data_IF_748994595799
#
_entry.id   IF_748994595799
#
_cell.length_a   1.000
_cell.length_b   1.000
_cell.length_c   1.000
_cell.angle_alpha   90.00
_cell.angle_beta   90.00
_cell.angle_gamma   90.00
#
_symmetry.space_group_name_H-M   'P 1'
#
loop_
_entity.id
_entity.type
_entity.pdbx_description
1 polymer ?
#
# COMPACT_ATOMS: atom_id res chain seq x y z
N UNK A 1 -8.16 15.88 -10.74
CA UNK A 1 -7.09 14.79 -10.66
C UNK A 1 -7.92 13.24 -10.86
N UNK A 2 -7.00 12.34 -11.73
CA UNK A 2 -6.91 11.28 -11.99
C UNK A 2 -6.30 10.27 -10.78
N UNK A 3 -6.74 9.19 -10.24
CA UNK A 3 -6.43 8.38 -9.42
C UNK A 3 -5.27 8.20 -10.27
N UNK A 4 -3.75 7.47 -9.31
CA UNK A 4 -2.58 6.11 -10.23
C UNK A 4 -3.28 5.13 -10.81
N UNK A 5 -3.87 4.48 -9.55
CA UNK A 5 -4.34 3.19 -9.61
C UNK A 5 -5.92 2.96 -9.07
N UNK A 6 -6.21 2.29 -9.43
CA UNK A 6 -7.64 1.69 -8.90
C UNK A 6 -7.77 0.08 -9.07
N UNK A 7 -8.30 -0.60 -7.63
CA UNK A 7 -8.29 -2.27 -8.02
C UNK A 7 -10.29 -2.45 -7.64
N UNK A 8 -10.32 -2.88 -8.89
CA UNK A 8 -11.85 -3.30 -9.07
C UNK A 8 -12.24 -4.94 -8.82
N UNK A 9 -12.71 -5.35 -7.86
CA UNK A 9 -13.01 -6.78 -7.49
C UNK A 9 -14.51 -7.27 -7.97
N UNK A 10 -14.03 -8.16 -8.97
CA UNK A 10 -15.72 -9.05 -9.97
C UNK A 10 -16.20 -9.93 -9.28
N UNK A 11 -17.21 -10.23 -8.76
CA UNK A 11 -17.84 -11.38 -8.22
C UNK A 11 -19.21 -11.57 -8.29
N UNK A 12 -19.83 -12.83 -8.50
CA UNK A 12 -21.37 -13.09 -8.84
C UNK A 12 -21.79 -12.89 -7.24
N UNK A 13 -22.77 -12.45 -7.47
CA UNK A 13 -23.37 -12.09 -6.51
C UNK A 13 -24.24 -13.46 -4.98
N UNK A 14 -23.99 -14.22 -5.48
CA UNK A 14 -24.18 -15.28 -5.10
C UNK A 14 -22.97 -15.96 -4.29
N UNK A 15 -21.77 -15.67 -4.37
CA UNK A 15 -20.33 -16.14 -4.06
C UNK A 15 -20.20 -15.89 -3.01
N UNK A 16 -20.35 -16.39 -2.08
CA UNK A 16 -21.00 -16.34 -0.46
C UNK A 16 -19.60 -15.93 0.35
N UNK A 17 -18.05 -15.92 -0.06
CA UNK A 17 -16.56 -14.80 0.64
C UNK A 17 -17.19 -13.56 -0.26
N UNK A 18 -17.08 -13.91 -1.23
CA UNK A 18 -17.28 -11.84 -2.31
C UNK A 18 -17.00 -11.18 -1.63
N UNK A 19 -18.10 -10.90 -0.87
CA UNK A 19 -18.16 -9.16 0.06
C UNK A 19 -17.02 -9.20 1.18
N UNK A 20 -16.81 -10.47 1.80
CA UNK A 20 -15.75 -10.33 2.88
C UNK A 20 -14.50 -10.35 2.23
N UNK A 21 -14.28 -11.27 1.32
CA UNK A 21 -12.69 -10.55 0.17
C UNK A 21 -12.67 -9.56 -0.24
N UNK A 22 -13.89 -8.82 -0.80
CA UNK A 22 -13.43 -7.04 -1.20
C UNK A 22 -13.37 -5.96 0.36
N UNK A 23 -13.96 -6.37 1.30
CA UNK A 23 -14.11 -6.01 2.47
C UNK A 23 -12.45 -6.09 3.08
N UNK A 24 -12.29 -7.07 3.14
CA UNK A 24 -10.53 -7.80 3.49
C UNK A 24 -9.35 -6.97 2.41
N UNK A 25 -9.77 -7.00 1.26
CA UNK A 25 -8.71 -5.98 0.12
C UNK A 25 -9.03 -4.75 0.85
N UNK A 26 -10.15 -3.84 0.94
CA UNK A 26 -10.39 -2.70 1.25
C UNK A 26 -9.23 -2.32 1.95
N UNK A 27 -9.30 -2.82 3.42
CA UNK A 27 -8.55 -2.40 4.63
C UNK A 27 -7.35 -3.18 3.83
N UNK A 28 -6.88 -3.77 3.32
CA UNK A 28 -5.27 -4.18 3.22
C UNK A 28 -4.61 -2.90 2.17
N UNK A 29 -5.78 -2.42 1.08
CA UNK A 29 -5.32 -2.10 0.39
C UNK A 29 -5.36 -0.35 -0.01
N UNK A 30 -6.84 -0.27 0.68
CA UNK A 30 -7.03 1.24 0.65
C UNK A 30 -7.21 2.03 2.01
N UNK A 31 -7.90 1.53 3.01
CA UNK A 31 -8.07 2.06 4.67
C UNK A 31 -8.68 0.94 5.91
N UNK A 32 -8.17 0.84 6.36
CA UNK A 32 -8.63 0.30 7.80
C UNK A 32 -8.94 1.38 8.51
N UNK A 33 -10.58 1.36 8.85
CA UNK A 33 -10.93 2.29 9.94
C UNK A 33 -11.37 1.97 11.41
N UNK A 34 -10.78 0.90 11.96
CA UNK A 34 -10.74 0.82 12.87
C UNK A 34 -8.92 1.34 13.44
N UNK A 35 -8.20 1.61 12.11
CA UNK A 35 -6.95 2.36 12.80
C UNK A 35 -6.99 3.04 11.29
N UNK A 36 -7.32 4.35 11.46
CA UNK A 36 -7.16 5.37 10.47
C UNK A 36 -5.87 5.92 10.32
N UNK A 37 -5.27 6.01 11.49
CA UNK A 37 -3.93 6.33 11.48
C UNK A 37 -2.81 5.53 10.93
N UNK A 38 -2.97 3.70 10.85
CA UNK A 38 -2.42 2.68 10.05
C UNK A 38 -3.13 2.78 9.10
N UNK A 39 -2.44 3.82 7.82
CA UNK A 39 -2.84 4.05 6.29
C UNK A 39 -2.86 2.20 5.74
N UNK A 40 -3.76 2.14 5.22
CA UNK A 40 -3.75 1.25 3.85
C UNK A 40 -2.53 1.62 2.91
N UNK A 41 -2.87 1.08 1.86
CA UNK A 41 -1.98 1.76 0.80
C UNK A 41 -2.52 3.10 0.24
N UNK A 42 -3.56 3.51 0.72
CA UNK A 42 -4.45 4.90 -0.11
C UNK A 42 -5.01 4.05 -1.82
N UNK A 43 -4.59 2.79 -2.21
CA UNK A 43 -5.77 2.43 -3.34
C UNK A 43 -6.49 2.06 -3.03
N UNK A 44 -7.31 3.21 -3.98
CA UNK A 44 -9.09 2.48 -3.93
C UNK A 44 -9.42 1.38 -4.74
N UNK A 45 -10.17 1.01 -3.79
CA UNK A 45 -10.82 -0.92 -3.81
C UNK A 45 -12.33 -0.51 -4.25
N UNK A 46 -13.00 -0.66 -5.29
CA UNK A 46 -14.29 -1.07 -5.61
C UNK A 46 -14.59 -2.72 -5.76
N UNK A 47 -15.74 -2.86 -5.31
CA UNK A 47 -16.45 -4.19 -6.28
C UNK A 47 -17.59 -3.92 -7.15
N UNK A 48 -17.70 -5.10 -7.55
CA UNK A 48 -18.91 -5.14 -9.02
C UNK A 48 -19.46 -6.33 -8.88
N UNK A 49 -20.56 -6.76 -9.03
CA UNK A 49 -21.45 -7.61 -8.66
C UNK A 49 -22.88 -7.54 -9.90
N UNK A 50 -23.72 -8.43 -9.91
CA UNK A 50 -24.76 -8.42 -10.74
C UNK A 50 -26.01 -8.20 -9.74
N UNK A 51 -26.95 -7.20 -9.79
CA UNK A 51 -27.98 -6.66 -9.84
C UNK A 51 -29.41 -7.94 -9.31
N UNK A 52 -30.68 -7.94 -9.21
CA UNK A 52 -31.75 -8.67 -9.40
C UNK A 52 -31.80 -9.32 -10.42
N UNK A 53 -31.60 -8.41 -11.89
CA UNK A 53 -32.39 -8.65 -13.06
C UNK A 53 -31.21 -8.89 -13.66
N UNK A 54 -29.85 -9.36 -13.10
CA UNK A 54 -28.82 -10.02 -13.59
C UNK A 54 -27.60 -8.90 -14.19
N UNK A 55 -28.10 -7.30 -13.85
CA UNK A 55 -27.13 -6.62 -14.98
C UNK A 55 -25.76 -6.46 -14.08
N UNK A 56 -24.74 -6.74 -14.61
CA UNK A 56 -23.98 -6.52 -14.29
C UNK A 56 -22.85 -4.89 -14.13
N UNK A 57 -22.75 -4.60 -12.98
CA UNK A 57 -22.12 -3.07 -12.79
C UNK A 57 -20.94 -3.02 -13.44
N UNK A 58 -20.85 -2.29 -14.41
CA UNK A 58 -19.38 -2.01 -15.09
C UNK A 58 -18.26 -1.18 -14.29
N UNK A 59 -17.33 -1.57 -14.74
CA UNK A 59 -15.94 -1.02 -14.07
C UNK A 59 -15.97 0.00 -14.79
N UNK A 60 -15.78 1.68 -14.09
CA UNK A 60 -15.67 2.67 -14.52
C UNK A 60 -14.17 3.05 -14.82
N UNK A 61 -13.28 2.34 -16.20
CA UNK A 61 -12.14 3.00 -16.10
C UNK A 61 -11.23 4.35 -15.76
N UNK A 62 -12.16 5.64 -15.80
CA UNK A 62 -11.92 6.80 -16.49
C UNK A 62 -11.28 6.85 -14.62
N UNK A 63 -11.93 6.57 -13.60
CA UNK A 63 -11.44 7.11 -12.64
C UNK A 63 -9.85 7.04 -12.31
N UNK A 64 -9.11 6.23 -12.96
CA UNK A 64 -7.74 5.84 -12.71
C UNK A 64 -6.92 6.03 -14.17
N UNK A 65 -5.87 6.48 -14.54
CA UNK A 65 -4.87 5.94 -15.25
C UNK A 65 -4.77 4.87 -15.41
N UNK A 66 -4.84 3.90 -14.20
CA UNK A 66 -4.27 2.16 -13.94
C UNK A 66 -5.29 1.54 -14.02
N UNK A 67 -6.07 0.39 -14.83
CA UNK A 67 -7.35 -0.36 -14.00
C UNK A 67 -7.08 -1.72 -13.71
N UNK A 68 -6.92 -2.14 -12.39
CA UNK A 68 -6.40 -3.13 -12.18
C UNK A 68 -7.99 -3.87 -11.71
N UNK A 69 -8.15 -5.05 -12.18
CA UNK A 69 -9.54 -6.18 -12.55
C UNK A 69 -9.11 -7.61 -11.93
N UNK A 70 -9.81 -7.61 -10.50
CA UNK A 70 -9.49 -8.80 -10.07
C UNK A 70 -10.92 -9.53 -10.25
N UNK A 71 -10.94 -10.88 -10.65
CA UNK A 71 -11.95 -11.85 -10.96
C UNK A 71 -12.36 -12.91 -10.81
N UNK A 72 -13.04 -12.89 -9.50
CA UNK A 72 -13.10 -13.60 -9.02
C UNK A 72 -13.93 -15.15 -9.18
N UNK A 73 -13.81 -16.12 -10.15
CA UNK A 73 -14.72 -16.78 -11.02
C UNK A 73 -14.80 -18.04 -9.98
N UNK A 74 -15.88 -18.07 -9.24
CA UNK A 74 -16.81 -19.49 -8.65
C UNK A 74 -17.63 -19.91 -9.52
N UNK A 75 -18.42 -21.21 -9.31
CA UNK A 75 -19.06 -21.93 -9.66
C UNK A 75 -20.32 -21.01 -10.00
N UNK A 76 -21.02 -19.98 -9.30
CA UNK A 76 -22.40 -19.45 -9.94
C UNK A 76 -22.28 -18.28 -10.95
N UNK A 77 -20.14 -17.83 -10.38
CA UNK A 77 -20.09 -16.84 -12.22
C UNK A 77 -20.18 -17.56 -13.06
N UNK A 78 -19.53 -19.23 -13.06
CA UNK A 78 -19.15 -20.32 -14.38
C UNK A 78 -20.92 -20.42 -14.77
N UNK A 79 -21.67 -20.54 -14.19
CA UNK A 79 -23.28 -21.07 -14.27
C UNK A 79 -23.52 -19.99 -15.24
N UNK A 80 -23.49 -18.77 -14.95
CA UNK A 80 -24.08 -17.32 -15.56
C UNK A 80 -23.88 -16.96 -16.89
N UNK A 81 -25.13 -16.94 -17.74
CA UNK A 81 -24.91 -16.73 -19.04
C UNK A 81 -24.58 -15.38 -18.99
N UNK A 82 -24.76 -14.36 -17.97
CA UNK A 82 -24.59 -13.13 -18.15
C UNK A 82 -23.21 -12.35 -17.99
N UNK A 83 -22.84 -13.24 -17.47
CA UNK A 83 -21.07 -13.57 -16.91
C UNK A 83 -20.27 -13.53 -17.58
N UNK A 84 -20.96 -14.58 -18.27
CA UNK A 84 -20.07 -15.36 -19.50
C UNK A 84 -20.17 -14.28 -20.61
N UNK A 85 -21.42 -13.53 -21.22
CA UNK A 85 -21.29 -12.73 -21.97
C UNK A 85 -20.70 -11.29 -21.79
N UNK A 86 -21.01 -10.60 -20.54
CA UNK A 86 -19.58 -9.81 -19.88
C UNK A 86 -18.25 -10.04 -20.21
N UNK A 87 -17.75 -11.29 -19.85
CA UNK A 87 -16.41 -11.74 -20.36
C UNK A 87 -15.73 -11.80 -21.57
N UNK A 88 -16.66 -12.37 -22.25
CA UNK A 88 -16.54 -12.49 -23.73
C UNK A 88 -16.37 -11.02 -24.44
N UNK A 89 -17.39 -10.11 -23.62
CA UNK A 89 -18.05 -8.67 -24.49
C UNK A 89 -17.04 -7.82 -23.92
N UNK A 90 -16.73 -7.39 -22.86
CA UNK A 90 -16.15 -6.31 -21.47
C UNK A 90 -15.19 -6.46 -21.42
N UNK A 91 -15.01 -7.63 -20.51
CA UNK A 91 -13.28 -7.73 -19.76
C UNK A 91 -12.22 -8.20 -20.83
N UNK A 92 -13.25 -8.73 -22.20
CA UNK A 92 -12.45 -8.17 -23.57
C UNK A 92 -11.35 -7.00 -24.11
N UNK A 93 -12.38 -6.24 -24.18
CA UNK A 93 -12.27 -5.17 -24.30
C UNK A 93 -11.13 -4.33 -23.46
N UNK A 94 -10.77 -4.69 -22.44
CA UNK A 94 -10.42 -4.25 -21.31
C UNK A 94 -8.86 -4.36 -21.56
N UNK A 95 -8.53 -5.65 -22.23
CA UNK A 95 -7.25 -6.48 -22.20
C UNK A 95 -6.87 -5.39 -23.34
N UNK A 96 -7.59 -5.00 -24.71
CA UNK A 96 -6.99 -3.99 -25.41
C UNK A 96 -6.24 -3.59 -24.79
N UNK A 97 -6.72 -2.64 -24.31
CA UNK A 97 -6.03 -1.39 -23.44
C UNK A 97 -4.86 -1.64 -22.46
N UNK A 98 -3.78 -0.99 -22.78
CA UNK A 98 -2.40 -1.35 -21.71
C UNK A 98 -2.39 -0.55 -20.51
N UNK A 99 -3.44 0.12 -20.25
CA UNK A 99 -3.85 0.87 -18.95
C UNK A 99 -4.71 -0.15 -17.57
N UNK A 100 -5.30 -0.90 -18.63
CA UNK A 100 -6.22 -2.08 -17.72
C UNK A 100 -5.92 -3.60 -17.85
N UNK A 101 -5.56 -3.78 -16.62
CA UNK A 101 -5.09 -5.31 -16.71
C UNK A 101 -6.65 -6.40 -15.88
N UNK A 102 -6.78 -7.75 -16.20
CA UNK A 102 -7.75 -8.59 -15.69
C UNK A 102 -6.59 -9.77 -15.08
N UNK A 103 -7.01 -9.99 -13.93
CA UNK A 103 -6.23 -11.26 -13.29
C UNK A 103 -7.64 -12.31 -12.50
N UNK A 104 -7.59 -12.95 -13.01
CA UNK A 104 -8.24 -14.29 -12.70
C UNK A 104 -8.09 -15.08 -11.82
N UNK A 105 -8.79 -15.12 -10.87
CA UNK A 105 -8.54 -16.22 -9.61
C UNK A 105 -9.55 -17.60 -10.02
N UNK A 106 -9.05 -18.46 -10.36
CA UNK A 106 -9.94 -19.86 -10.25
C UNK A 106 -10.69 -20.17 -9.20
N UNK A 107 -12.23 -20.17 -8.77
CA UNK A 107 -12.41 -21.38 -7.62
C UNK A 107 -13.40 -22.08 -8.10
N UNK A 108 -13.57 -22.39 -9.30
CA UNK A 108 -14.14 -23.60 -9.48
C UNK A 108 -13.03 -24.49 -10.57
N UNK A 109 -13.63 -25.28 -11.16
CA UNK A 109 -12.33 -26.46 -11.75
C UNK A 109 -13.09 -26.19 -13.09
N UNK A 110 -13.64 -25.23 -13.94
CA UNK A 110 -13.76 -24.74 -14.66
C UNK A 110 -14.05 -23.33 -15.09
N UNK A 111 -13.07 -22.58 -14.03
CA UNK A 111 -12.90 -21.62 -14.07
C UNK A 111 -12.40 -20.64 -15.13
N UNK A 112 -11.29 -21.46 -16.29
CA UNK A 112 -10.74 -21.18 -17.07
C UNK A 112 -11.10 -21.07 -18.48
N UNK A 113 -12.51 -21.53 -18.55
CA UNK A 113 -14.01 -21.81 -19.45
C UNK A 113 -14.21 -20.58 -19.34
N UNK A 114 -14.51 -19.88 -18.75
CA UNK A 114 -15.38 -19.30 -18.53
C UNK A 114 -15.44 -18.43 -19.83
N UNK A 115 -14.33 -17.75 -20.65
CA UNK A 115 -14.58 -17.05 -21.73
C UNK A 115 -13.41 -17.85 -22.72
N UNK A 116 -13.37 -18.15 -24.22
CA UNK A 116 -12.20 -18.47 -24.67
C UNK A 116 -11.16 -17.75 -24.85
N UNK A 117 -11.32 -16.66 -24.28
CA UNK A 117 -10.23 -15.29 -24.69
C UNK A 117 -9.51 -15.15 -23.53
N UNK A 118 -10.74 -15.44 -22.23
CA UNK A 118 -9.77 -15.15 -21.00
C UNK A 118 -8.67 -16.25 -20.90
N UNK A 119 -8.83 -17.70 -21.21
CA UNK A 119 -8.38 -18.84 -20.79
C UNK A 119 -6.93 -18.76 -21.75
N UNK A 120 -6.42 -17.92 -22.03
CA UNK A 120 -5.27 -17.12 -22.55
C UNK A 120 -4.54 -16.37 -21.65
N UNK A 121 -5.18 -16.08 -20.42
CA UNK A 121 -4.17 -15.37 -19.03
C UNK A 121 -4.28 -16.39 -18.34
N UNK A 122 -3.05 -15.85 -17.53
CA UNK A 122 -2.00 -16.73 -16.57
C UNK A 122 -4.02 -16.76 -15.67
N UNK A 123 -3.77 -17.77 -14.81
CA UNK A 123 -4.73 -17.70 -13.86
C UNK A 123 -3.95 -17.84 -12.43
N UNK A 124 -4.70 -17.20 -11.31
CA UNK A 124 -4.60 -17.19 -10.27
C UNK A 124 -4.90 -18.64 -9.50
N UNK A 125 -4.49 -19.76 -9.38
CA UNK A 125 -5.06 -21.11 -8.83
C UNK A 125 -4.27 -21.58 -7.71
N UNK A 126 -5.50 -21.78 -6.85
CA UNK A 126 -4.77 -21.98 -5.31
C UNK A 126 -6.05 -23.56 -5.10
N UNK A 127 -6.15 -24.49 -6.32
CA UNK A 127 -6.83 -25.75 -5.91
C UNK A 127 -7.87 -25.42 -5.20
N UNK A 128 -8.85 -24.29 -4.80
CA UNK A 128 -9.79 -24.53 -3.79
C UNK A 128 -10.84 -23.50 -4.21
N UNK A 129 -12.25 -23.76 -3.77
CA UNK A 129 -13.61 -23.51 -4.05
C UNK A 129 -13.46 -21.96 -3.10
N UNK A 130 -12.78 -21.94 -2.00
CA UNK A 130 -12.79 -20.76 -1.11
C UNK A 130 -11.40 -20.01 -0.93
N UNK A 131 -11.18 -18.84 -0.60
CA UNK A 131 -10.21 -18.07 -0.64
C UNK A 131 -9.85 -17.85 0.84
N UNK A 132 -10.63 -17.62 1.52
CA UNK A 132 -10.45 -17.47 3.50
C UNK A 132 -9.55 -18.16 3.81
N UNK A 133 -9.88 -19.61 3.25
CA UNK A 133 -8.95 -20.07 4.22
C UNK A 133 -7.48 -20.53 3.45
N UNK A 134 -7.05 -19.69 2.54
CA UNK A 134 -5.60 -19.06 2.04
C UNK A 134 -5.42 -18.08 2.02
N UNK A 135 -6.45 -17.56 2.99
CA UNK A 135 -5.75 -15.79 2.44
C UNK A 135 -4.54 -15.31 2.69
N UNK A 136 -3.53 -15.67 3.40
CA UNK A 136 -1.90 -15.43 3.46
C UNK A 136 -1.10 -16.28 1.97
N UNK A 137 -1.67 -17.06 1.47
CA UNK A 137 -1.20 -17.24 0.13
C UNK A 137 -1.83 -16.58 -0.56
N UNK A 138 -2.88 -16.25 -0.90
CA UNK A 138 -3.91 -15.35 -2.10
C UNK A 138 -3.09 -13.71 -1.66
N UNK A 139 -2.88 -13.22 -0.13
CA UNK A 139 -2.45 -12.31 -0.29
C UNK A 139 -0.74 -12.12 -1.07
N UNK A 140 -0.16 -12.89 -0.47
CA UNK A 140 0.99 -12.92 -1.30
C UNK A 140 1.03 -13.11 -3.13
N UNK A 141 0.26 -13.74 -3.63
CA UNK A 141 0.21 -13.87 -4.80
C UNK A 141 -0.42 -12.20 -5.72
N UNK A 142 -1.53 -11.71 -5.32
CA UNK A 142 -1.82 -10.44 -4.89
C UNK A 142 -1.07 -9.34 -5.32
N UNK A 143 0.14 -9.34 -4.16
CA UNK A 143 0.92 -8.33 -3.73
C UNK A 143 1.50 -8.36 -4.70
N UNK A 144 2.27 -9.53 -5.22
CA UNK A 144 3.37 -9.75 -6.85
C UNK A 144 2.77 -9.13 -8.03
N UNK A 145 1.49 -9.62 -8.14
CA UNK A 145 0.44 -8.70 -9.18
C UNK A 145 0.19 -7.35 -9.41
N UNK A 146 0.40 -7.33 -8.79
CA UNK A 146 -0.02 -5.68 -8.12
C UNK A 146 1.46 -5.30 -8.26
N UNK A 147 2.74 -5.50 -7.18
CA UNK A 147 3.77 -4.72 -7.55
C UNK A 147 4.40 -4.62 -8.96
N UNK A 148 3.74 -5.93 -9.99
CA UNK A 148 4.44 -6.11 -11.90
C UNK A 148 3.25 -4.87 -11.90
N UNK A 149 2.16 -4.58 -11.64
CA UNK A 149 0.93 -3.88 -12.51
C UNK A 149 1.44 -2.54 -12.31
N UNK A 150 1.99 -1.81 -10.86
CA UNK A 150 2.67 -0.64 -10.74
C UNK A 150 3.71 -0.52 -10.91
N UNK A 151 5.10 -1.65 -11.49
CA UNK A 151 6.44 -1.31 -11.91
C UNK A 151 6.35 -1.04 -13.58
N UNK A 152 5.73 -1.72 -14.19
CA UNK A 152 5.16 -1.71 -15.49
C UNK A 152 5.14 -0.42 -16.12
N UNK A 153 4.19 0.21 -15.03
CA UNK A 153 4.07 1.86 -15.72
C UNK A 153 5.09 2.77 -15.27
N UNK A 154 6.29 2.66 -14.64
CA UNK A 154 7.31 3.03 -14.13
C UNK A 154 8.34 3.20 -15.38
N UNK A 155 8.22 2.26 -16.17
CA UNK A 155 9.95 1.40 -16.61
C UNK A 155 9.17 1.62 -18.36
N UNK A 156 8.30 2.65 -18.73
CA UNK A 156 8.34 2.73 -20.66
C UNK A 156 9.10 2.87 -21.57
N UNK A 157 10.61 3.20 -20.98
CA UNK A 157 11.53 3.27 -21.86
C UNK A 157 12.17 2.21 -22.05
N UNK A 158 12.44 0.99 -21.04
CA UNK A 158 12.90 -0.24 -21.16
C UNK A 158 12.38 -1.79 -21.36
N UNK A 159 13.18 -2.34 -22.21
CA UNK A 159 12.34 -3.81 -22.70
C UNK A 159 11.74 -4.28 -21.53
N UNK A 160 10.72 -4.44 -21.83
CA UNK A 160 8.71 -4.58 -21.12
C UNK A 160 9.50 -5.94 -19.97
N UNK A 161 10.75 -6.36 -19.38
CA UNK A 161 10.94 -7.40 -18.47
C UNK A 161 10.99 -6.68 -17.19
N UNK A 162 9.43 -7.35 -16.54
CA UNK A 162 9.81 -7.21 -14.85
C UNK A 162 11.07 -7.56 -14.61
N UNK A 163 11.73 -7.08 -13.69
CA UNK A 163 12.93 -7.15 -13.29
C UNK A 163 12.26 -8.31 -12.31
N UNK A 164 12.89 -9.03 -11.49
CA UNK A 164 12.90 -10.08 -10.59
C UNK A 164 13.27 -8.71 -9.11
N UNK A 165 12.78 -8.98 -8.26
CA UNK A 165 13.16 -7.71 -6.41
C UNK A 165 14.35 -8.59 -5.82
N UNK A 166 15.29 -8.04 -6.06
CA UNK A 166 16.71 -7.94 -5.13
C UNK A 166 16.62 -7.93 -3.83
N UNK A 167 16.85 -9.10 -3.26
CA UNK A 167 16.76 -9.20 -1.87
C UNK A 167 18.01 -8.88 -0.99
N UNK A 168 18.25 -8.05 -0.21
CA UNK A 168 19.30 -8.08 0.48
C UNK A 168 18.90 -8.19 2.20
N UNK A 169 19.87 -9.21 2.85
CA UNK A 169 19.73 -9.56 4.03
C UNK A 169 20.51 -9.43 4.62
N UNK A 170 20.29 -8.24 5.47
CA UNK A 170 21.06 -7.51 6.32
C UNK A 170 20.99 -7.96 8.20
N UNK A 171 22.16 -8.68 8.46
CA UNK A 171 22.02 -9.51 9.55
C UNK A 171 23.56 -9.46 10.42
N UNK A 172 23.64 -9.23 12.07
CA UNK A 172 24.39 -9.50 12.96
C UNK A 172 25.47 -10.28 12.82
N UNK A 173 26.85 -10.99 11.97
CA UNK A 173 27.25 -12.16 11.98
C UNK A 173 27.21 -13.09 13.58
N UNK A 174 27.02 -12.62 14.71
CA UNK A 174 27.78 -13.09 16.23
C UNK A 174 26.14 -13.83 16.23
N UNK A 175 25.10 -13.39 16.18
CA UNK A 175 23.61 -14.01 16.25
C UNK A 175 22.79 -13.86 15.48
N UNK A 176 22.35 -13.33 14.35
CA UNK A 176 21.36 -13.47 13.36
C UNK A 176 22.05 -14.15 12.15
N UNK A 177 22.76 -14.79 12.40
CA UNK A 177 23.57 -15.59 10.82
C UNK A 177 22.70 -16.82 10.56
N UNK A 178 21.72 -17.79 11.62
CA UNK A 178 21.50 -18.76 11.36
C UNK A 178 20.30 -17.92 11.03
N UNK A 179 19.16 -17.09 10.99
CA UNK A 179 17.91 -16.63 11.19
C UNK A 179 18.35 -15.83 9.72
N UNK A 180 19.33 -15.68 9.45
CA UNK A 180 19.12 -15.17 8.01
C UNK A 180 19.42 -16.13 7.18
N UNK A 181 20.53 -16.96 7.04
CA UNK A 181 19.86 -18.22 6.56
C UNK A 181 19.16 -19.39 6.71
N UNK A 182 18.07 -19.25 7.50
CA UNK A 182 16.60 -19.85 7.20
C UNK A 182 15.82 -19.23 6.68
N UNK A 183 15.42 -17.35 6.58
CA UNK A 183 14.71 -16.69 5.78
C UNK A 183 15.49 -17.34 4.36
N UNK A 184 16.57 -17.10 3.98
CA UNK A 184 17.36 -17.82 2.53
C UNK A 184 16.68 -19.03 2.17
N UNK A 185 17.01 -19.90 2.71
CA UNK A 185 16.39 -21.42 2.53
C UNK A 185 14.62 -21.11 2.27
N UNK A 186 14.15 -20.28 3.39
CA UNK A 186 12.88 -20.34 2.85
C UNK A 186 12.71 -20.23 1.67
N UNK A 187 13.18 -18.63 1.13
CA UNK A 187 12.60 -17.96 -0.03
C UNK A 187 13.25 -18.95 -1.25
N UNK A 188 14.44 -19.96 -1.24
CA UNK A 188 15.04 -20.67 -2.29
C UNK A 188 13.84 -21.96 -2.35
N UNK A 189 13.73 -22.92 -1.14
CA UNK A 189 12.69 -23.53 -1.18
C UNK A 189 11.28 -23.51 -1.86
N UNK A 190 10.43 -22.27 -1.78
CA UNK A 190 9.29 -21.50 -1.90
C UNK A 190 9.78 -21.39 -3.24
N UNK A 191 10.59 -21.81 -3.88
CA UNK A 191 10.87 -21.34 -5.39
C UNK A 191 9.91 -21.37 -6.69
N UNK A 192 8.93 -22.72 -6.38
CA UNK A 192 8.25 -22.06 -7.07
C UNK A 192 6.83 -20.89 -7.39
N UNK A 193 6.57 -20.79 -5.70
CA UNK A 193 5.57 -19.70 -5.63
C UNK A 193 6.41 -18.42 -5.57
N UNK A 194 7.40 -18.33 -4.72
CA UNK A 194 8.16 -16.65 -4.94
C UNK A 194 9.33 -16.88 -5.76
N UNK A 195 9.61 -17.35 -6.33
CA UNK A 195 10.81 -17.53 -7.20
C UNK A 195 10.62 -15.90 -8.51
N UNK A 196 9.05 -15.94 -8.66
CA UNK A 196 8.52 -15.42 -9.88
C UNK A 196 8.73 -13.72 -9.05
N UNK A 197 8.72 -13.58 -7.78
CA UNK A 197 9.20 -12.21 -7.28
C UNK A 197 10.84 -12.06 -7.18
N UNK A 198 11.16 -12.82 -6.36
CA UNK A 198 12.98 -12.78 -6.21
C UNK A 198 13.81 -13.33 -7.16
N UNK A 199 15.09 -12.64 -7.27
CA UNK A 199 15.63 -13.06 -8.33
C UNK A 199 16.63 -13.89 -6.98
N UNK A 200 16.56 -15.38 -6.53
CA UNK A 200 17.42 -16.30 -5.40
C UNK A 200 18.28 -15.92 -5.43
N UNK A 201 18.99 -15.92 -7.28
CA UNK A 201 20.42 -16.13 -7.25
C UNK A 201 20.95 -14.67 -6.96
N UNK A 202 20.36 -13.42 -6.39
CA UNK A 202 20.30 -12.06 -5.38
C UNK A 202 20.30 -12.19 -4.63
N UNK A 203 20.17 -13.16 -3.74
CA UNK A 203 19.94 -12.98 -2.58
C UNK A 203 21.29 -12.59 -2.20
N UNK A 204 21.61 -11.84 -1.33
CA UNK A 204 22.84 -11.74 -1.06
C UNK A 204 23.11 -11.20 0.57
N UNK A 205 23.74 -12.22 1.28
CA UNK A 205 24.00 -12.17 2.75
C UNK A 205 25.35 -11.05 2.90
N UNK A 206 25.06 -9.74 4.09
CA UNK A 206 26.45 -8.89 4.09
C UNK A 206 27.56 -9.52 4.35
N UNK A 207 28.46 -9.86 2.68
CA UNK A 207 29.88 -10.66 3.39
C UNK A 207 30.65 -9.57 2.40
N UNK A 208 31.52 -9.15 2.80
CA UNK A 208 33.23 -8.93 2.20
C UNK A 208 33.23 -8.25 0.84
N UNK A 209 32.82 -6.79 0.69
CA UNK A 209 33.57 -5.61 -0.39
C UNK A 209 32.85 -4.56 -0.30
N UNK A 210 33.60 -3.38 0.17
CA UNK A 210 32.74 -2.06 0.49
C UNK A 210 32.03 -1.60 -0.52
N UNK A 211 32.43 -1.35 -1.64
CA UNK A 211 31.91 -0.55 -2.71
C UNK A 211 30.31 -1.61 -3.50
N UNK A 212 31.12 -2.56 -3.12
CA UNK A 212 29.93 -3.78 -4.09
C UNK A 212 28.46 -3.98 -2.98
N UNK A 213 28.95 -3.96 -1.91
CA UNK A 213 27.89 -4.05 -1.01
C UNK A 213 27.01 -2.80 -0.80
N UNK A 214 27.74 -1.83 -1.11
CA UNK A 214 26.62 -0.43 -0.66
C UNK A 214 26.10 -0.09 -2.24
N UNK A 215 26.30 -0.88 -3.61
CA UNK A 215 26.07 -0.86 -4.27
C UNK A 215 24.80 -1.85 -4.68
N UNK A 216 24.93 -2.65 -4.23
CA UNK A 216 24.09 -4.12 -4.18
C UNK A 216 22.45 -3.63 -3.69
N UNK A 217 22.97 -2.35 -1.95
CA UNK A 217 21.89 -2.61 -1.06
C UNK A 217 21.29 -0.90 -1.55
N UNK A 218 21.38 -0.21 -2.61
CA UNK A 218 21.32 0.79 -3.75
C UNK A 218 20.09 -0.03 -4.26
N UNK A 219 20.04 -1.37 -4.92
CA UNK A 219 19.08 -1.70 -6.31
C UNK A 219 18.38 -2.65 -5.25
N UNK A 220 18.76 -3.14 -3.98
CA UNK A 220 17.74 -4.25 -3.32
C UNK A 220 17.09 -3.35 -2.50
N UNK A 221 15.51 -4.74 -2.35
CA UNK A 221 14.58 -4.21 -0.58
C UNK A 221 15.61 -4.82 0.28
N UNK A 222 15.11 -4.60 1.38
CA UNK A 222 16.25 -4.89 2.27
C UNK A 222 15.00 -5.20 3.22
N UNK A 223 15.57 -6.29 3.88
CA UNK A 223 15.39 -7.22 5.28
C UNK A 223 16.12 -7.19 6.37
N UNK A 224 15.99 -6.61 7.16
CA UNK A 224 16.88 -6.16 8.50
C UNK A 224 16.74 -7.65 9.84
N UNK A 225 17.44 -8.66 9.72
CA UNK A 225 17.40 -9.36 10.99
C UNK A 225 17.97 -8.81 12.08
N UNK A 226 17.30 -7.89 12.95
CA UNK A 226 17.51 -7.56 14.06
C UNK A 226 17.75 -7.90 15.46
N UNK A 227 18.72 -8.37 15.75
CA UNK A 227 19.22 -9.06 17.34
C UNK A 227 19.73 -8.44 17.85
N UNK A 228 20.04 -8.62 19.20
CA UNK A 228 20.56 -8.11 20.68
C UNK A 228 21.95 -7.60 19.75
N UNK A 229 22.82 -8.10 19.07
CA UNK A 229 24.09 -7.92 18.41
C UNK A 229 23.86 -6.51 17.94
N UNK A 230 22.85 -6.60 16.85
CA UNK A 230 22.54 -5.93 15.78
C UNK A 230 23.00 -4.61 16.09
N UNK A 231 22.61 -3.71 16.69
CA UNK A 231 22.77 -2.02 16.83
C UNK A 231 24.60 -1.54 17.77
N UNK A 232 25.25 -2.77 17.47
CA UNK A 232 26.58 -2.71 18.30
C UNK A 232 27.56 -2.69 16.73
N UNK A 233 26.72 -3.38 15.46
CA UNK A 233 27.44 -3.51 14.11
C UNK A 233 27.71 -2.20 13.58
N UNK A 234 28.98 -1.96 13.16
CA UNK A 234 28.86 -0.76 12.33
C UNK A 234 28.34 -0.92 11.01
N UNK A 235 28.53 -2.14 10.36
CA UNK A 235 28.59 -2.43 8.73
C UNK A 235 26.84 -2.76 9.04
N UNK A 236 26.24 -3.07 9.81
CA UNK A 236 24.25 -2.88 10.03
C UNK A 236 24.16 -1.82 10.37
N UNK A 237 25.13 -0.83 10.07
CA UNK A 237 23.97 0.24 10.88
C UNK A 237 24.44 1.15 8.91
N UNK A 238 26.03 1.12 8.74
CA UNK A 238 25.38 1.73 7.71
C UNK A 238 24.76 1.16 6.20
N UNK A 239 24.36 -0.10 6.46
CA UNK A 239 23.45 -0.91 5.52
C UNK A 239 22.66 0.04 5.68
N UNK A 240 21.82 0.03 7.03
CA UNK A 240 20.20 0.61 6.90
C UNK A 240 20.49 2.10 6.29
N UNK A 241 21.54 2.92 7.21
CA UNK A 241 21.64 4.47 6.46
C UNK A 241 21.45 4.35 5.04
N UNK A 242 22.41 3.46 4.56
CA UNK A 242 22.62 3.64 3.05
C UNK A 242 21.05 3.13 2.12
N UNK A 243 20.67 2.28 2.48
CA UNK A 243 18.93 1.69 2.36
C UNK A 243 18.02 3.15 2.29
N UNK A 244 18.36 3.46 3.26
CA UNK A 244 17.33 4.71 3.64
C UNK A 244 17.71 6.12 2.36
N UNK A 245 18.91 6.44 2.68
CA UNK A 245 19.26 7.50 1.70
C UNK A 245 18.96 7.16 0.21
N UNK A 246 19.24 5.51 -0.42
CA UNK A 246 18.54 5.23 -1.40
C UNK A 246 16.84 4.91 -1.67
N UNK A 247 15.96 5.46 -0.61
CA UNK A 247 14.49 5.32 -0.32
C UNK A 247 14.49 3.60 -0.70
N UNK A 248 14.94 2.87 -0.59
CA UNK A 248 14.82 1.52 -0.54
C UNK A 248 13.59 1.16 0.50
N UNK A 249 12.49 0.24 -0.18
CA UNK A 249 11.65 -1.10 0.83
C UNK A 249 12.65 -1.51 1.81
N UNK A 250 12.75 -0.93 3.48
CA UNK A 250 13.20 -1.69 4.54
C UNK A 250 12.14 -2.42 5.39
N UNK A 251 12.29 -3.45 5.60
CA UNK A 251 11.01 -4.19 6.75
C UNK A 251 12.65 -5.07 8.24
N UNK A 252 11.98 -4.67 9.38
CA UNK A 252 12.54 -5.36 10.42
C UNK A 252 11.80 -6.17 10.71
N UNK A 253 13.03 -7.16 10.84
CA UNK A 253 12.14 -8.07 11.85
C UNK A 253 13.05 -8.47 13.19
N UNK A 254 12.48 -7.90 14.34
CA UNK A 254 13.05 -8.07 15.59
C UNK A 254 13.18 -9.72 15.46
N UNK A 255 14.08 -10.07 15.89
CA UNK A 255 14.59 -11.85 16.47
C UNK A 255 15.64 -11.02 17.89
N UNK A 256 14.85 -10.75 18.52
CA UNK A 256 15.71 -10.58 20.01
C UNK A 256 15.33 -12.00 21.05
N UNK A 257 16.35 -12.44 21.70
CA UNK A 257 15.93 -12.91 23.01
C UNK A 257 16.99 -12.15 24.40
N UNK A 258 15.63 -11.62 24.62
CA UNK A 258 15.79 -10.79 26.22
C UNK A 258 15.67 -9.39 25.68
N UNK A 259 16.49 -8.60 26.60
CA UNK A 259 17.08 -7.28 27.19
C UNK A 259 17.76 -6.84 25.99
N UNK A 260 17.33 -5.45 25.68
CA UNK A 260 18.42 -4.68 24.21
C UNK A 260 18.99 -3.30 25.19
N UNK A 261 20.04 -3.66 25.50
CA UNK A 261 20.63 -1.92 26.21
C UNK A 261 20.81 -0.59 25.55
N UNK A 262 20.56 -1.12 24.14
CA UNK A 262 20.80 -0.03 23.19
C UNK A 262 20.41 -0.44 21.47
N UNK A 263 19.24 0.52 21.65
CA UNK A 263 18.56 0.57 20.16
C UNK A 263 19.17 1.52 19.03
N UNK A 264 18.93 1.31 17.62
CA UNK A 264 19.66 2.28 16.77
C UNK A 264 18.59 2.96 16.44
N UNK A 265 18.56 4.62 17.17
CA UNK A 265 18.00 5.36 16.56
C UNK A 265 17.51 5.88 15.16
N UNK A 266 18.25 5.66 14.12
CA UNK A 266 17.72 5.82 12.84
C UNK A 266 17.20 5.11 11.96
N UNK A 267 16.45 3.92 12.63
CA UNK A 267 15.38 2.74 12.61
C UNK A 267 14.08 3.86 11.96
N UNK A 268 13.49 4.84 12.77
CA UNK A 268 13.00 5.33 12.69
C UNK A 268 11.50 5.00 12.58
N UNK A 269 10.59 5.05 11.45
CA UNK A 269 8.85 5.01 10.65
C UNK A 269 9.19 3.91 9.98
N UNK A 270 10.07 2.48 10.04
CA UNK A 270 10.23 1.87 9.15
C UNK A 270 9.51 -0.03 9.55
N UNK A 271 8.68 -0.18 8.84
CA UNK A 271 8.14 -1.32 9.39
C UNK A 271 8.54 -2.32 9.87
N UNK A 272 7.55 -2.95 10.99
CA UNK A 272 8.68 -4.11 11.56
C UNK A 272 7.52 -4.89 11.87
N UNK A 273 8.37 -6.57 12.74
CA UNK A 273 7.63 -7.69 12.72
C UNK A 273 9.05 -8.36 13.81
N UNK A 274 7.90 -8.39 15.01
CA UNK A 274 8.79 -9.49 15.49
C UNK A 274 8.43 -11.24 15.34
N UNK A 275 9.65 -11.98 14.58
CA UNK A 275 9.83 -12.71 14.17
C UNK A 275 9.35 -14.06 15.49
N UNK A 276 8.59 -14.73 14.69
CA UNK A 276 8.35 -16.38 15.61
C UNK A 276 8.12 -17.88 14.82
N UNK A 277 8.94 -17.62 14.17
CA UNK A 277 9.40 -18.90 13.56
C UNK A 277 8.48 -19.23 12.06
N UNK A 278 7.78 -18.67 11.77
CA UNK A 278 7.01 -18.23 10.06
C UNK A 278 7.38 -17.04 9.54
N UNK A 279 7.85 -17.17 8.37
CA UNK A 279 8.20 -16.48 7.57
C UNK A 279 7.20 -15.66 6.17
N UNK A 280 5.85 -16.09 6.47
CA UNK A 280 5.02 -15.46 5.56
C UNK A 280 4.36 -14.33 5.76
N UNK A 281 4.16 -14.27 6.95
CA UNK A 281 4.22 -12.69 7.45
C UNK A 281 5.22 -11.88 7.38
N UNK A 282 6.39 -12.14 7.64
CA UNK A 282 7.43 -11.28 6.94
C UNK A 282 7.57 -10.95 5.70
N UNK A 283 7.49 -11.87 4.74
CA UNK A 283 7.86 -11.61 3.17
C UNK A 283 6.10 -10.62 2.63
N UNK A 284 5.00 -11.33 3.40
CA UNK A 284 3.68 -10.56 3.14
C UNK A 284 3.76 -8.69 3.70
N UNK A 285 4.48 -8.39 4.88
CA UNK A 285 4.99 -7.39 5.68
C UNK A 285 6.09 -6.68 4.31
N UNK A 286 6.70 -7.34 3.66
CA UNK A 286 8.04 -7.44 2.64
C UNK A 286 7.22 -6.63 1.62
N UNK A 287 6.42 -7.61 0.72
CA UNK A 287 5.63 -7.28 -0.36
C UNK A 287 4.69 -5.63 -0.31
N UNK A 288 4.04 -5.96 0.74
CA UNK A 288 3.06 -4.42 1.57
C UNK A 288 4.04 -3.33 1.14
N UNK A 289 4.54 -2.86 1.99
CA UNK A 289 6.02 -2.24 2.24
C UNK A 289 6.68 -1.46 0.59
N UNK A 290 6.83 -2.79 -0.04
CA UNK A 290 7.61 -2.40 -1.52
C UNK A 290 6.08 -2.08 -2.59
N UNK A 291 5.04 -2.27 -2.28
CA UNK A 291 3.77 -2.00 -3.22
C UNK A 291 3.68 -0.61 -3.06
N UNK A 292 3.53 -0.24 -1.36
CA UNK A 292 2.94 1.11 -1.09
C UNK A 292 4.19 2.22 -1.07
N UNK A 293 5.75 1.57 -1.05
CA UNK A 293 6.66 2.88 -1.69
C UNK A 293 6.47 2.81 -3.56
N UNK A 294 6.17 2.34 -4.45
CA UNK A 294 6.23 2.22 -5.40
C UNK A 294 4.94 2.93 -5.51
N UNK A 295 3.87 2.83 -5.01
CA UNK A 295 2.05 3.37 -5.17
C UNK A 295 1.89 4.75 -4.66
N UNK A 296 3.28 4.89 -3.65
CA UNK A 296 3.11 6.62 -3.16
C UNK A 296 4.23 7.45 -4.30
N UNK A 297 5.61 6.80 -5.00
CA UNK A 297 6.08 7.05 -5.71
C UNK A 297 5.60 7.70 -7.07
N UNK A 298 4.00 6.59 -8.08
CA UNK A 298 3.22 7.12 -8.24
C UNK A 298 2.16 8.18 -8.17
N UNK A 299 1.79 8.32 -6.87
CA UNK A 299 0.96 9.11 -6.26
C UNK A 299 1.15 10.86 -6.34
N UNK A 300 2.57 10.90 -5.58
CA UNK A 300 3.44 11.93 -5.06
C UNK A 300 4.06 12.49 -6.26
N UNK A 301 4.39 11.64 -7.59
CA UNK A 301 5.31 12.28 -8.31
C UNK A 301 4.97 13.08 -9.28
N UNK A 302 3.49 13.37 -9.15
CA UNK A 302 3.08 14.92 -9.91
C UNK A 302 3.13 16.21 -9.38
N UNK A 303 3.65 15.62 -8.19
CA UNK A 303 3.98 17.36 -7.48
C UNK A 303 5.42 17.87 -7.26
N UNK A 304 6.27 16.78 -7.58
CA UNK A 304 7.94 17.21 -7.86
C UNK A 304 8.02 17.91 -8.89
N UNK A 305 8.72 19.17 -8.38
CA UNK A 305 8.92 19.97 -8.97
C UNK A 305 9.73 20.85 -8.80
N UNK A 306 10.93 22.13 -9.14
CA UNK A 306 12.06 22.44 -8.69
C UNK A 306 12.12 23.07 -7.34
N UNK A 307 10.79 23.35 -6.60
CA UNK A 307 11.13 23.58 -5.10
C UNK A 307 10.03 22.80 -4.32
N UNK A 308 10.00 21.77 -4.67
CA UNK A 308 9.22 20.54 -4.17
C UNK A 308 9.88 18.95 -4.45
N UNK A 309 9.93 18.60 -2.91
CA UNK A 309 10.74 17.47 -2.62
C UNK A 309 9.73 16.17 -2.20
N UNK A 310 9.80 14.78 -2.90
CA UNK A 310 9.18 13.93 -1.98
C UNK A 310 9.47 13.12 -1.44
N UNK A 311 8.78 12.63 -0.83
CA UNK A 311 9.09 11.49 0.47
C UNK A 311 7.95 10.49 0.48
N UNK A 312 8.39 9.10 0.15
CA UNK A 312 7.27 8.23 0.03
C UNK A 312 6.17 8.11 1.42
N UNK A 313 7.29 7.88 2.54
CA UNK A 313 6.64 7.94 3.91
C UNK A 313 6.71 8.97 4.64
N UNK A 314 6.50 9.55 6.14
CA UNK A 314 6.54 10.90 6.77
C UNK A 314 7.73 11.05 7.18
N UNK A 315 8.31 12.07 7.13
CA UNK A 315 9.81 12.23 7.23
C UNK A 315 10.01 12.33 8.44
N UNK A 316 10.92 11.79 8.96
CA UNK A 316 11.89 12.18 10.22
C UNK A 316 13.32 13.08 10.40
N UNK A 317 13.85 13.30 11.38
CA UNK A 317 14.77 13.99 11.39
C UNK A 317 16.41 13.46 10.68
N UNK A 318 16.23 12.56 10.57
CA UNK A 318 17.50 11.91 9.36
C UNK A 318 17.08 11.63 8.23
N UNK A 319 15.51 11.25 7.62
CA UNK A 319 15.35 11.54 6.11
C UNK A 319 15.75 13.61 6.11
N UNK A 320 15.47 13.81 6.61
CA UNK A 320 15.90 15.35 6.73
C UNK A 320 17.37 15.50 6.05
N UNK A 321 18.13 14.73 6.75
CA UNK A 321 19.59 15.25 6.38
C UNK A 321 19.95 14.58 4.74
N UNK A 322 19.24 13.84 4.22
CA UNK A 322 19.57 13.25 2.60
C UNK A 322 19.18 14.87 1.61
N UNK A 323 18.71 15.63 2.20
CA UNK A 323 18.40 17.15 1.93
C UNK A 323 19.52 18.25 2.01
N UNK A 324 20.39 17.90 2.77
CA UNK A 324 21.84 18.80 3.31
C UNK A 324 22.09 19.55 2.24
N UNK A 325 22.25 19.35 0.89
CA UNK A 325 22.28 19.64 0.12
C UNK A 325 21.91 21.01 -0.67
N UNK A 326 20.82 21.05 -0.36
CA UNK A 326 19.62 21.95 -0.74
C UNK A 326 20.14 23.33 0.09
N UNK A 327 20.11 24.31 0.20
CA UNK A 327 20.29 25.53 0.75
C UNK A 327 19.41 26.18 1.50
N UNK A 328 19.27 26.18 3.11
CA UNK A 328 18.15 26.36 3.92
C UNK A 328 17.48 28.01 3.85
N UNK A 329 18.46 28.90 2.93
CA UNK A 329 17.79 29.78 2.32
C UNK A 329 16.50 29.72 1.10
N UNK A 330 16.53 28.74 0.82
CA UNK A 330 15.52 28.52 -0.69
C UNK A 330 14.45 28.34 0.36
N UNK A 331 13.10 28.73 -0.16
CA UNK A 331 11.54 27.84 -0.15
C UNK A 331 11.75 26.53 -1.02
N UNK A 332 11.43 25.59 0.18
CA UNK A 332 11.08 24.05 -0.05
C UNK A 332 9.57 23.73 0.68
N UNK A 333 9.12 23.06 -0.01
CA UNK A 333 7.76 22.16 0.19
C UNK A 333 8.19 20.43 0.06
N UNK A 334 8.47 19.78 1.21
CA UNK A 334 8.59 18.51 1.31
C UNK A 334 7.05 18.40 1.89
N UNK A 335 6.55 17.05 0.34
CA UNK A 335 5.62 16.56 0.73
C UNK A 335 5.44 15.47 0.79
N UNK A 336 4.59 14.48 2.06
CA UNK A 336 4.65 13.19 2.65
C UNK A 336 3.73 12.73 2.24
N UNK A 337 3.01 11.14 2.46
CA UNK A 337 1.81 10.70 2.24
C UNK A 337 1.16 10.76 3.58
N UNK A 338 -0.48 10.93 3.17
CA UNK A 338 -1.09 11.16 4.97
C UNK A 338 -0.81 10.36 5.42
N UNK A 339 -1.07 10.29 7.08
CA UNK A 339 -1.69 11.37 7.71
C UNK A 339 -0.92 12.81 7.81
N UNK A 340 -1.38 13.77 8.36
CA UNK A 340 -0.54 14.64 8.43
C UNK A 340 0.35 14.71 9.78
N UNK A 341 1.55 14.99 9.87
CA UNK A 341 2.67 14.90 11.28
C UNK A 341 1.89 15.69 12.49
N UNK A 342 2.16 15.40 13.56
CA UNK A 342 2.05 16.31 14.83
C UNK A 342 2.61 17.57 14.74
N UNK A 343 1.76 18.40 15.37
CA UNK A 343 2.62 19.74 15.82
C UNK A 343 4.35 19.84 16.33
N UNK A 344 4.06 18.99 17.17
CA UNK A 344 5.40 19.43 17.88
C UNK A 344 6.30 18.31 17.47
N UNK A 345 6.15 17.44 16.41
CA UNK A 345 6.95 16.86 15.44
C UNK A 345 7.09 17.54 14.33
N UNK A 346 6.79 18.53 14.19
CA UNK A 346 7.01 19.34 12.56
C UNK A 346 7.39 20.35 13.29
N UNK A 347 7.56 21.16 14.76
CA UNK A 347 8.68 22.15 15.31
C UNK A 347 9.80 21.27 15.19
N UNK A 348 10.29 20.20 15.42
CA UNK A 348 11.59 19.20 15.21
C UNK A 348 11.93 19.02 14.17
N UNK A 349 11.17 18.98 13.37
CA UNK A 349 11.43 18.88 11.85
C UNK A 349 12.14 20.33 11.22
N UNK A 350 11.31 21.23 11.33
CA UNK A 350 11.50 22.42 10.98
C UNK A 350 12.85 22.97 11.94
N UNK A 351 12.96 23.03 13.35
CA UNK A 351 14.56 23.19 13.63
C UNK A 351 15.64 22.66 12.96
N UNK A 352 15.73 21.05 12.10
CA UNK A 352 16.42 20.14 11.80
C UNK A 352 16.62 20.90 10.71
N UNK A 353 15.60 21.20 9.60
CA UNK A 353 16.04 21.63 8.26
C UNK A 353 16.26 23.18 8.50
N UNK A 354 15.96 24.12 9.15
CA UNK A 354 16.96 25.71 9.51
C UNK A 354 15.21 26.23 9.13
N UNK A 355 14.24 26.41 9.76
CA UNK A 355 13.36 27.40 10.35
C UNK A 355 12.05 27.37 9.02
N UNK A 356 11.73 28.54 9.20
CA UNK A 356 10.17 28.57 8.29
C UNK A 356 10.01 28.79 6.88
N UNK A 357 11.32 28.66 6.49
CA UNK A 357 11.40 28.43 4.80
C UNK A 357 11.01 27.04 4.56
N UNK A 358 11.15 25.83 5.21
CA UNK A 358 10.53 24.76 4.52
C UNK A 358 9.50 24.27 4.97
N UNK A 359 8.44 23.73 3.94
CA UNK A 359 7.33 23.74 4.90
C UNK A 359 6.73 22.04 4.09
N UNK A 360 6.61 21.68 5.24
CA UNK A 360 6.01 20.22 5.60
C UNK A 360 4.40 20.05 5.41
N UNK A 361 3.90 19.27 4.22
CA UNK A 361 2.96 18.87 3.99
C UNK A 361 2.17 17.83 3.66
N UNK A 362 0.97 17.44 3.58
CA UNK A 362 0.20 16.67 2.74
C UNK A 362 -0.16 16.56 1.13
N UNK A 363 -0.28 15.71 0.86
CA UNK A 363 -0.89 16.04 -0.89
C UNK A 363 -2.60 16.79 -1.06
N UNK A 364 -2.74 16.82 0.44
CA UNK A 364 -4.26 17.20 0.24
C UNK A 364 -4.12 18.82 0.86
N UNK A 365 -3.54 18.93 2.24
CA UNK A 365 -2.82 20.33 2.52
C UNK A 365 -2.20 21.23 1.68
N UNK A 366 -1.64 20.60 0.43
CA UNK A 366 -0.95 21.26 -0.37
C UNK A 366 -1.78 21.49 -1.71
N UNK A 367 -2.28 20.90 -1.80
CA UNK A 367 -3.86 21.17 -2.82
C UNK A 367 -4.97 22.10 -2.08
N UNK A 368 -4.29 22.52 -0.83
CA UNK A 368 -5.44 23.46 -0.54
C UNK A 368 -5.99 24.73 -1.41
N UNK A 369 -7.06 24.53 -2.08
CA UNK A 369 -7.92 24.84 -2.88
C UNK A 369 -8.36 26.65 -2.86
N UNK A 370 -7.31 27.25 -1.92
CA UNK A 370 -7.75 28.67 -1.74
C UNK A 370 -9.58 28.67 -0.97
N UNK A 371 -9.92 27.49 -0.29
CA UNK A 371 -11.29 27.35 0.49
C UNK A 371 -11.14 27.65 1.56
N UNK A 372 -11.58 28.85 2.16
CA UNK A 372 -11.10 29.15 3.96
C UNK A 372 -12.66 29.24 4.20
N UNK A 373 -12.86 27.90 4.97
CA UNK A 373 -13.92 27.72 5.61
C UNK A 373 -14.26 28.22 7.28
N UNK A 374 -13.29 28.94 7.91
CA UNK A 374 -12.77 29.79 8.80
C UNK A 374 -14.16 30.37 9.29
N UNK A 375 -14.36 29.81 10.63
CA UNK A 375 -16.34 30.21 10.81
C UNK A 375 -17.49 29.66 9.96
N UNK A 376 -17.05 28.66 9.41
CA UNK A 376 -18.53 28.34 8.74
C UNK A 376 -18.44 26.80 9.87
N UNK A 377 -19.88 26.71 9.97
CA UNK A 377 -20.37 25.28 10.54
C UNK A 377 -20.76 24.53 9.38
N UNK A 378 -20.11 23.37 9.29
CA UNK A 378 -20.63 22.21 8.16
C UNK A 378 -21.28 21.15 9.02
N UNK A 379 -22.50 20.87 8.40
CA UNK A 379 -23.72 19.99 8.97
C UNK A 379 -23.41 18.52 8.03
N UNK A 380 -23.04 17.58 8.82
CA UNK A 380 -22.91 16.31 8.03
C UNK A 380 -23.92 15.46 8.78
N UNK A 381 -24.72 14.75 7.64
CA UNK A 381 -25.58 13.94 7.54
C UNK A 381 -24.93 12.35 6.78
N UNK A 382 -25.02 11.90 7.45
CA UNK A 382 -24.47 9.76 7.18
C UNK A 382 -25.59 8.96 7.24
N UNK A 383 -26.09 8.27 7.07
CA UNK A 383 -27.32 7.74 6.93
C UNK A 383 -26.80 6.38 5.97
N UNK A 384 -26.59 4.93 6.58
CA UNK A 384 -26.35 3.38 6.13
C UNK A 384 -27.72 3.49 5.84
N UNK A 385 -28.14 2.87 3.87
CA UNK A 385 -29.11 2.50 3.32
C UNK A 385 -28.90 1.23 2.37
N UNK A 386 -29.70 0.17 2.51
CA UNK A 386 -29.38 -1.21 1.71
C UNK A 386 -29.73 -1.21 0.51
N UNK A 387 -29.93 0.26 -0.39
CA UNK A 387 -29.98 0.75 -1.52
C UNK A 387 -28.52 1.05 -1.85
N UNK A 388 -27.57 1.12 -0.97
CA UNK A 388 -26.03 1.57 -1.71
C UNK A 388 -25.78 0.06 -2.28
N UNK A 389 -25.61 -1.40 -1.58
CA UNK A 389 -25.36 -2.19 -1.94
C UNK A 389 -25.49 -2.71 -3.15
N UNK A 390 -27.02 -2.46 -3.50
CA UNK A 390 -27.10 -2.42 -5.08
C UNK A 390 -26.82 -1.86 -5.93
N UNK A 391 -26.44 -0.62 -5.80
CA UNK A 391 -25.16 0.45 -6.85
C UNK A 391 -23.97 -0.32 -6.32
N UNK A 392 -23.34 -1.46 -5.90
CA UNK A 392 -22.10 -1.50 -5.96
C UNK A 392 -21.31 -0.57 -4.76
N UNK A 393 -21.90 -0.17 -3.70
CA UNK A 393 -21.38 1.04 -2.85
C UNK A 393 -21.65 0.02 -1.86
N UNK A 394 -20.99 -0.10 -0.99
CA UNK A 394 -20.31 -0.46 0.51
C UNK A 394 -20.50 0.23 1.29
N UNK A 395 -20.53 -0.36 2.52
CA UNK A 395 -20.24 0.42 3.54
C UNK A 395 -18.94 1.03 3.89
N UNK A 396 -18.24 0.66 3.05
CA UNK A 396 -16.73 0.95 3.78
C UNK A 396 -16.23 2.72 2.39
N UNK A 397 -16.92 2.12 1.50
CA UNK A 397 -16.98 3.35 0.99
C UNK A 397 -17.40 4.83 1.04
N UNK A 398 -19.02 4.28 1.62
CA UNK A 398 -19.46 5.57 2.53
C UNK A 398 -18.57 6.12 3.77
N UNK A 399 -17.79 4.99 4.44
CA UNK A 399 -16.89 5.57 5.20
C UNK A 399 -16.10 6.52 4.89
N UNK A 400 -15.37 5.66 4.30
CA UNK A 400 -14.00 6.56 3.11
C UNK A 400 -14.84 8.11 2.57
N UNK A 401 -15.48 8.34 1.74
CA UNK A 401 -16.12 9.81 1.40
C UNK A 401 -16.25 10.32 2.68
N UNK A 402 -16.85 9.84 2.99
CA UNK A 402 -17.13 10.90 5.04
C UNK A 402 -16.21 11.02 5.38
N UNK A 403 -14.78 10.19 5.37
CA UNK A 403 -13.42 10.71 6.09
C UNK A 403 -12.54 11.76 4.98
N UNK A 404 -12.97 11.16 3.40
CA UNK A 404 -12.39 12.93 3.04
C UNK A 404 -13.13 13.62 2.97
N UNK A 405 -14.29 13.86 2.54
CA UNK A 405 -14.79 15.23 3.02
C UNK A 405 -14.44 16.25 4.52
N UNK A 406 -14.20 15.47 5.63
CA UNK A 406 -14.45 15.50 6.83
C UNK A 406 -12.74 15.99 6.82
N UNK A 407 -11.65 15.79 6.12
CA UNK A 407 -10.30 15.95 5.72
C UNK A 407 -10.58 17.12 5.16
N UNK A 408 -10.88 17.33 4.40
CA UNK A 408 -10.89 18.68 3.80
C UNK A 408 -11.99 19.83 3.75
N UNK A 409 -12.37 19.27 4.98
CA UNK A 409 -13.38 20.55 5.87
C UNK A 409 -12.55 20.98 6.66
N UNK A 410 -11.55 20.23 7.73
CA UNK A 410 -10.73 20.57 8.13
C UNK A 410 -9.29 21.04 8.29
N UNK A 411 -9.10 20.66 6.97
CA UNK A 411 -7.66 21.46 6.29
C UNK A 411 -8.42 23.16 6.09
N UNK A 412 -8.84 22.68 5.11
CA UNK A 412 -9.92 24.31 5.58
C UNK A 412 -10.48 25.00 6.07
N UNK A 413 -10.23 24.81 7.34
CA UNK A 413 -10.31 25.12 8.86
C UNK A 413 -11.98 25.48 8.86
N UNK A 414 -12.62 24.81 8.68
CA UNK A 414 -14.05 23.86 8.63
C UNK A 414 -14.43 23.73 10.24
N UNK A 415 -15.76 23.73 10.73
CA UNK A 415 -16.02 23.28 12.12
C UNK A 415 -16.89 22.07 11.53
N UNK A 416 -16.97 21.13 12.01
CA UNK A 416 -17.89 20.22 11.78
C UNK A 416 -19.29 19.94 12.59
N UNK A 417 -20.59 19.78 12.40
CA UNK A 417 -21.69 19.62 13.10
C UNK A 417 -22.46 18.32 12.71
N UNK A 418 -22.27 17.32 13.85
CA UNK A 418 -22.86 16.14 13.51
C UNK A 418 -23.78 15.83 14.75
N UNK A 419 -24.95 15.08 14.40
CA UNK A 419 -25.59 14.76 15.29
C UNK A 419 -25.88 13.97 16.25
N UNK A 420 -24.51 13.16 16.01
CA UNK A 420 -24.30 12.33 17.17
C UNK A 420 -25.31 10.43 16.43
N UNK A 421 -23.85 9.82 16.43
CA UNK A 421 -24.65 8.38 16.95
C UNK A 421 -23.16 7.44 17.79
N UNK A 422 -23.82 7.34 18.59
CA UNK A 422 -22.40 6.66 19.88
C UNK A 422 -22.37 5.25 19.95
N UNK A 423 -22.28 4.49 18.96
CA UNK A 423 -22.52 3.22 18.99
C UNK A 423 -21.02 2.97 18.31
N UNK A 424 -20.54 1.71 19.22
CA UNK A 424 -19.23 1.12 18.71
C UNK A 424 -18.54 1.65 17.16
N UNK A 425 -19.42 1.44 16.55
CA UNK A 425 -19.05 1.39 15.04
C UNK A 425 -19.57 2.68 14.45
N UNK A 426 -20.02 3.37 14.97
CA UNK A 426 -20.59 5.40 14.78
C UNK A 426 -19.56 5.96 14.14
N UNK A 427 -20.24 6.81 13.46
CA UNK A 427 -19.51 7.96 12.89
C UNK A 427 -18.77 9.26 13.74
N UNK A 428 -19.22 9.08 15.04
CA UNK A 428 -18.78 9.82 16.51
C UNK A 428 -17.49 9.67 16.65
N UNK A 429 -16.92 8.66 16.95
CA UNK A 429 -15.37 8.40 17.49
C UNK A 429 -14.77 8.47 16.23
N UNK A 430 -14.84 8.06 14.67
CA UNK A 430 -14.06 8.55 13.95
C UNK A 430 -14.16 10.22 13.62
N UNK A 431 -15.32 11.13 13.73
CA UNK A 431 -14.96 12.20 13.63
C UNK A 431 -13.83 12.91 14.54
N UNK A 432 -14.23 12.44 15.82
CA UNK A 432 -12.74 12.85 16.97
C UNK A 432 -11.79 12.54 16.92
N UNK A 433 -11.38 11.47 15.73
CA UNK A 433 -10.12 11.01 15.91
C UNK A 433 -9.62 11.60 14.82
N UNK A 434 -10.53 11.96 13.63
CA UNK A 434 -10.04 13.10 12.73
C UNK A 434 -9.80 13.79 13.19
N UNK A 435 -10.43 15.07 14.18
CA UNK A 435 -10.78 16.02 14.61
C UNK A 435 -9.09 16.45 15.34
N UNK A 436 -8.79 15.44 15.89
CA UNK A 436 -7.28 15.28 16.76
C UNK A 436 -6.32 15.56 15.59
N UNK A 437 -6.33 14.82 14.31
CA UNK A 437 -5.56 14.49 13.67
C UNK A 437 -5.17 15.78 12.88
N UNK A 438 -6.32 16.50 12.00
CA UNK A 438 -6.43 17.33 11.10
C UNK A 438 -7.07 18.96 12.06
N UNK A 439 -7.91 18.78 13.28
CA UNK A 439 -8.25 20.02 13.53
C UNK A 439 -7.51 20.91 13.95
N UNK A 440 -6.08 21.00 14.38
CA UNK A 440 -5.27 21.92 14.99
C UNK A 440 -4.79 22.49 13.98
N UNK A 441 -5.18 22.77 12.46
CA UNK A 441 -5.17 23.70 11.49
C UNK A 441 -6.11 24.51 11.80
N UNK A 442 -7.36 24.40 12.58
CA UNK A 442 -8.36 25.07 13.12
C UNK A 442 -8.47 26.16 14.06
N UNK A 443 -7.41 26.89 14.60
CA UNK A 443 -7.53 28.03 15.57
C UNK A 443 -7.63 29.60 15.03
#
# INVERSE_FOLDING_TARGET
MTLPVTINVLFHKNFAEGYEIYTRLYKLLCRDYKHPFNSGLDIPVYFHTDDADGNIHEVDTTLSKHTYILLLIDQNMYMSDEWRMYADSKLTQYRVNDDTKVYAVGLYKYAFELSARLSKNQFLNFNTTALLPVWDEFQTRLFDTLIRFVTDFNNADDDHRYKQLSIFISHAKKDGKRIAEDLRDYLVQSGSKLSSFFDVNSIMEGYNFEDQLIDNVKQSIMVVIFTSEYSSREWCIREIMKARESKRPIVIVYAIDGPVDRTFPYIGNIPSISYKGDWLPVINLLLKTTLNQYHQELLLGEYKDSRTLITTTAPDAFSLTFFAEIPNTDELNIIYPEPPIGKDEMVILKRVRGGDKTTFCTPMQYRRLGIDLKKRNVAISVSDNDDLFSKGIGQEMLKDATIEIIRHIFISNGKIVYGGNIEENGFTTLFRELALQYGDYCQ
#
